data_IF_110400883077
#
_entry.id   IF_110400883077
#
_cell.length_a   1.000
_cell.length_b   1.000
_cell.length_c   1.000
_cell.angle_alpha   90.00
_cell.angle_beta   90.00
_cell.angle_gamma   90.00
#
_symmetry.space_group_name_H-M   'P 1'
#
loop_
_entity.id
_entity.type
_entity.pdbx_description
1 polymer ?
#
# COMPACT_ATOMS: atom_id res chain seq x y z
N UNK A 1 9.00 -10.39 9.28
CA UNK A 1 10.17 -10.39 10.94
C UNK A 1 8.99 -10.39 11.94
N UNK A 2 7.94 -9.28 11.70
CA UNK A 2 6.92 -9.06 12.73
C UNK A 2 5.55 -10.14 12.52
N UNK A 3 5.20 -10.78 11.51
CA UNK A 3 4.27 -11.97 11.67
C UNK A 3 4.57 -13.15 11.75
N UNK A 4 6.26 -13.69 11.11
CA UNK A 4 6.81 -14.39 11.56
C UNK A 4 7.03 -14.74 13.28
N UNK A 5 7.30 -13.86 13.65
CA UNK A 5 7.10 -13.58 15.66
C UNK A 5 5.69 -14.08 16.06
N UNK A 6 4.57 -13.22 15.53
CA UNK A 6 3.36 -13.72 16.11
C UNK A 6 2.42 -14.95 15.62
N UNK A 7 3.21 -15.67 14.54
CA UNK A 7 2.06 -16.36 13.77
C UNK A 7 3.40 -17.60 12.78
N UNK A 8 4.29 -17.38 12.91
CA UNK A 8 5.62 -18.02 12.32
C UNK A 8 5.98 -18.56 10.72
N UNK A 9 6.43 -18.81 10.12
CA UNK A 9 7.17 -18.54 8.78
C UNK A 9 6.40 -18.83 7.91
N UNK A 10 5.65 -19.77 8.00
CA UNK A 10 4.44 -19.85 6.80
C UNK A 10 3.32 -18.84 7.03
N UNK A 11 2.75 -18.69 7.93
CA UNK A 11 2.30 -17.16 7.93
C UNK A 11 3.01 -15.89 7.47
N UNK A 12 4.35 -15.79 7.92
CA UNK A 12 4.97 -14.86 7.27
C UNK A 12 5.03 -14.77 5.72
N UNK A 13 5.49 -15.83 5.26
CA UNK A 13 5.08 -15.88 3.53
C UNK A 13 4.52 -15.46 2.95
N UNK A 14 3.07 -16.07 3.73
CA UNK A 14 1.67 -15.61 3.08
C UNK A 14 1.75 -13.78 3.27
N UNK A 15 1.88 -13.63 4.11
CA UNK A 15 2.11 -11.85 3.87
C UNK A 15 3.24 -11.31 2.97
N UNK A 16 4.01 -12.03 3.49
CA UNK A 16 4.95 -11.37 2.09
C UNK A 16 4.80 -11.48 0.62
N UNK A 17 4.24 -12.62 0.45
CA UNK A 17 3.38 -12.40 -0.86
C UNK A 17 2.37 -11.87 -1.52
N UNK A 18 1.08 -11.90 -0.03
CA UNK A 18 -0.35 -10.75 -0.38
C UNK A 18 0.61 -9.36 -0.44
N UNK A 19 1.79 -9.08 -0.04
CA UNK A 19 2.50 -7.87 0.09
C UNK A 19 3.22 -7.61 -1.54
N UNK A 20 3.75 -8.61 -1.98
CA UNK A 20 4.09 -8.51 -3.28
C UNK A 20 3.41 -8.52 -4.26
N UNK A 21 2.25 -8.90 -4.62
CA UNK A 21 1.16 -9.01 -5.18
C UNK A 21 0.27 -7.74 -5.39
N UNK A 22 0.33 -6.87 -3.82
CA UNK A 22 -0.45 -5.86 -4.37
C UNK A 22 0.98 -4.53 -4.62
N UNK A 23 2.22 -4.54 -4.26
CA UNK A 23 2.59 -3.88 -4.64
C UNK A 23 2.68 -3.84 -6.38
N UNK A 24 2.82 -4.75 -6.60
CA UNK A 24 3.18 -5.41 -8.18
C UNK A 24 1.82 -4.68 -8.96
N UNK A 25 0.38 -5.08 -8.17
CA UNK A 25 -0.63 -4.75 -8.72
C UNK A 25 -0.90 -3.31 -9.10
N UNK A 26 -0.15 -2.50 -7.95
CA UNK A 26 0.25 -1.48 -8.29
C UNK A 26 1.00 -0.73 -8.99
N UNK A 27 1.71 -0.92 -9.46
CA UNK A 27 2.37 -0.68 -10.81
C UNK A 27 1.51 -0.55 -11.83
N UNK A 28 0.87 -1.21 -12.28
CA UNK A 28 -0.35 -1.73 -13.22
C UNK A 28 -1.25 -0.38 -13.66
N UNK A 29 -1.92 -0.04 -12.98
CA UNK A 29 -2.79 1.60 -12.77
C UNK A 29 -1.36 2.81 -13.02
N UNK A 30 -0.78 2.78 -12.71
CA UNK A 30 0.25 4.12 -12.89
C UNK A 30 0.90 3.67 -14.37
N UNK A 31 1.36 2.29 -14.43
CA UNK A 31 2.11 2.47 -16.18
C UNK A 31 0.99 2.93 -17.08
N UNK A 32 -0.76 2.64 -16.88
CA UNK A 32 -1.90 2.83 -17.78
C UNK A 32 -2.09 4.04 -17.69
N UNK A 33 -2.19 4.88 -16.50
CA UNK A 33 -2.53 6.36 -16.63
C UNK A 33 -1.04 6.92 -17.39
N UNK A 34 -0.19 6.78 -17.20
CA UNK A 34 0.91 7.50 -17.70
C UNK A 34 1.06 7.15 -19.05
N UNK A 35 0.49 6.03 -19.41
CA UNK A 35 0.63 6.18 -21.05
C UNK A 35 -0.40 6.73 -22.04
N UNK A 36 -1.89 6.73 -21.01
CA UNK A 36 -2.74 7.64 -21.38
C UNK A 36 -2.56 9.28 -21.79
N UNK A 37 -1.93 9.64 -20.43
CA UNK A 37 -1.06 10.98 -20.58
C UNK A 37 -0.43 11.43 -21.71
N UNK A 38 0.64 10.27 -22.17
CA UNK A 38 1.31 10.53 -22.95
C UNK A 38 0.43 10.29 -24.31
N UNK A 39 -0.35 9.27 -24.45
CA UNK A 39 -1.20 9.74 -25.98
C UNK A 39 -1.72 11.13 -26.04
N UNK A 40 -2.38 11.93 -25.19
CA UNK A 40 -2.87 13.44 -24.76
C UNK A 40 -1.51 14.25 -25.35
N UNK A 41 -0.18 14.04 -24.99
CA UNK A 41 0.80 14.67 -24.75
C UNK A 41 1.41 14.87 -26.50
N UNK A 42 1.30 13.51 -27.14
CA UNK A 42 1.27 13.14 -28.48
C UNK A 42 0.87 13.72 -29.58
N UNK A 43 -0.39 13.73 -29.20
CA UNK A 43 -1.87 14.57 -29.98
C UNK A 43 -1.67 16.02 -29.80
N UNK A 44 -0.96 16.55 -29.02
CA UNK A 44 -0.98 18.44 -29.39
C UNK A 44 0.78 18.41 -29.77
N UNK A 45 1.78 17.91 -29.51
CA UNK A 45 3.11 18.10 -30.08
C UNK A 45 2.81 18.09 -31.93
N UNK A 46 2.11 16.67 -31.77
CA UNK A 46 2.40 16.81 -33.50
C UNK A 46 1.40 17.64 -33.98
N UNK A 47 0.42 18.66 -33.53
CA UNK A 47 -0.30 19.49 -33.60
C UNK A 47 -1.74 18.73 -34.69
N UNK A 48 -2.19 17.77 -33.83
CA UNK A 48 -3.03 16.19 -33.85
C UNK A 48 -3.20 15.83 -35.32
N UNK A 49 -1.86 15.61 -35.88
CA UNK A 49 -1.55 14.99 -37.40
C UNK A 49 -1.26 13.50 -37.15
N UNK A 50 -1.02 13.33 -35.87
CA UNK A 50 -0.69 11.49 -35.63
C UNK A 50 -1.11 11.20 -34.05
N UNK A 51 -1.98 10.41 -34.40
CA UNK A 51 -2.54 9.28 -33.07
C UNK A 51 -1.79 8.41 -32.78
N UNK A 52 -0.83 8.38 -32.42
CA UNK A 52 -0.19 7.51 -31.22
C UNK A 52 -1.40 6.77 -29.98
N UNK A 53 -1.97 5.55 -30.61
CA UNK A 53 -2.77 4.77 -28.94
C UNK A 53 -1.94 4.51 -27.80
N UNK A 54 -2.66 5.07 -26.83
CA UNK A 54 -2.04 4.68 -25.57
C UNK A 54 -1.12 3.32 -25.24
N UNK A 55 -2.07 2.23 -26.16
CA UNK A 55 -1.11 1.18 -26.09
C UNK A 55 -0.03 0.84 -26.61
N UNK A 56 0.53 1.32 -27.62
CA UNK A 56 2.05 2.01 -27.97
C UNK A 56 2.83 2.58 -27.23
N UNK A 57 1.89 3.43 -26.56
CA UNK A 57 2.80 3.95 -25.43
C UNK A 57 3.15 3.59 -24.02
N UNK A 58 2.16 2.67 -24.03
CA UNK A 58 2.55 1.73 -22.98
C UNK A 58 3.29 0.40 -22.91
N UNK A 59 3.99 -0.10 -23.87
CA UNK A 59 5.16 -0.76 -24.73
C UNK A 59 6.07 0.28 -24.36
N UNK A 60 6.60 1.22 -25.01
CA UNK A 60 7.42 2.49 -24.84
C UNK A 60 7.57 2.53 -23.73
N UNK A 61 6.82 3.04 -22.74
CA UNK A 61 6.81 3.34 -21.38
C UNK A 61 7.50 2.47 -20.45
N UNK A 62 7.07 1.15 -20.69
CA UNK A 62 7.41 0.08 -20.06
C UNK A 62 8.97 -0.51 -20.59
N UNK A 63 9.25 -0.10 -21.71
CA UNK A 63 11.05 -0.31 -22.36
C UNK A 63 11.69 0.80 -21.66
N UNK A 64 11.42 1.77 -21.50
CA UNK A 64 11.91 3.53 -20.88
C UNK A 64 12.23 3.11 -19.36
N UNK A 65 11.15 2.73 -18.49
CA UNK A 65 10.81 2.15 -17.15
C UNK A 65 11.69 1.29 -16.65
N UNK A 66 11.57 0.54 -17.71
CA UNK A 66 12.89 -1.27 -17.59
C UNK A 66 14.57 -0.68 -17.02
N UNK A 67 15.27 0.16 -17.88
CA UNK A 67 16.44 0.17 -17.34
C UNK A 67 16.48 1.06 -16.27
N UNK A 68 15.64 2.54 -15.97
CA UNK A 68 15.44 3.16 -14.91
C UNK A 68 15.25 2.13 -13.74
N UNK A 69 14.80 1.16 -13.66
CA UNK A 69 14.42 0.48 -12.33
C UNK A 69 15.81 -0.62 -12.37
N UNK A 70 16.58 -0.78 -13.51
CA UNK A 70 17.88 -1.71 -12.82
C UNK A 70 18.90 -0.72 -12.07
N UNK A 71 18.54 0.92 -12.02
CA UNK A 71 19.64 1.55 -11.21
C UNK A 71 18.77 1.80 -9.73
N UNK A 72 18.03 1.93 -9.84
CA UNK A 72 17.35 2.06 -8.61
C UNK A 72 17.79 0.91 -7.37
N UNK A 73 18.73 1.52 -6.61
CA UNK A 73 18.87 1.31 -5.17
C UNK A 73 18.46 2.13 -4.37
N UNK A 74 18.20 1.76 -3.05
CA UNK A 74 17.67 2.38 -1.97
C UNK A 74 18.34 3.93 -1.62
N UNK A 75 19.66 3.56 -2.13
CA UNK A 75 20.25 4.91 -1.19
C UNK A 75 19.90 6.30 -2.19
N UNK A 76 19.53 6.15 -3.14
CA UNK A 76 19.05 7.93 -3.96
C UNK A 76 17.39 8.03 -3.89
N UNK A 77 16.60 6.94 -2.92
CA UNK A 77 15.22 6.99 -2.94
C UNK A 77 14.84 8.03 -2.09
N UNK A 78 15.43 8.79 -0.99
CA UNK A 78 14.82 10.24 -0.49
C UNK A 78 14.94 11.33 -1.59
N UNK A 79 15.45 11.65 -2.20
CA UNK A 79 15.97 12.70 -3.29
C UNK A 79 14.67 12.77 -4.62
N UNK A 80 14.46 11.35 -4.72
CA UNK A 80 13.39 10.74 -5.86
C UNK A 80 12.06 11.11 -5.62
N UNK A 81 11.88 10.79 -4.09
CA UNK A 81 10.69 10.50 -3.04
C UNK A 81 9.98 12.36 -2.66
N UNK A 82 11.39 13.27 -2.35
CA UNK A 82 11.04 14.59 -2.06
C UNK A 82 10.62 14.89 -3.28
N UNK A 83 11.10 15.06 -4.35
CA UNK A 83 11.10 15.53 -5.93
C UNK A 83 9.58 14.73 -6.34
N UNK A 84 8.98 13.53 -6.44
CA UNK A 84 8.02 13.04 -6.45
C UNK A 84 6.75 13.88 -5.84
N UNK A 85 7.24 14.09 -3.93
CA UNK A 85 6.25 14.71 -3.38
C UNK A 85 5.58 15.98 -3.63
N UNK A 86 7.09 17.15 -4.12
CA UNK A 86 6.53 18.38 -4.87
C UNK A 86 5.97 18.52 -6.05
N UNK A 87 6.41 17.43 -6.78
CA UNK A 87 5.77 17.34 -8.23
C UNK A 87 4.00 16.71 -7.78
N UNK A 88 3.49 16.28 -7.10
CA UNK A 88 2.23 16.17 -6.57
C UNK A 88 1.39 17.16 -6.16
N UNK A 89 2.22 17.76 -5.59
CA UNK A 89 1.38 18.91 -4.90
C UNK A 89 1.70 20.67 -5.94
N UNK A 90 2.52 20.44 -7.10
CA UNK A 90 2.56 21.32 -7.87
C UNK A 90 1.23 20.76 -9.09
N UNK A 91 1.22 19.58 -9.50
CA UNK A 91 0.00 18.79 -10.11
C UNK A 91 -1.51 19.36 -9.86
N UNK A 92 -1.45 18.81 -8.62
CA UNK A 92 -2.63 18.89 -7.79
C UNK A 92 -3.31 20.71 -7.94
N UNK A 93 -2.29 21.17 -7.86
CA UNK A 93 -2.82 23.10 -7.88
C UNK A 93 -3.49 23.44 -9.42
N UNK A 94 -2.29 22.63 -10.42
CA UNK A 94 -2.29 22.80 -11.42
C UNK A 94 -4.15 22.00 -12.19
N UNK A 95 -4.33 21.06 -11.37
CA UNK A 95 -5.64 20.61 -11.80
C UNK A 95 -6.86 20.69 -11.11
N UNK A 96 -6.38 21.62 -10.02
CA UNK A 96 -7.36 22.55 -9.32
C UNK A 96 -7.61 23.67 -10.09
N UNK A 97 -7.07 24.57 -10.59
CA UNK A 97 -6.91 25.23 -11.50
C UNK A 97 -7.77 25.36 -12.97
N UNK A 98 -6.89 23.84 -13.14
CA UNK A 98 -8.29 23.47 -14.98
C UNK A 98 -9.92 22.92 -14.14
N UNK A 99 -9.55 22.52 -13.03
CA UNK A 99 -11.37 22.01 -12.66
C UNK A 99 -12.42 23.14 -11.95
N UNK A 100 -11.40 24.56 -11.60
CA UNK A 100 -12.47 25.54 -11.40
C UNK A 100 -12.70 26.30 -12.90
N UNK A 101 -11.15 26.22 -14.10
CA UNK A 101 -11.78 27.37 -15.30
C UNK A 101 -12.95 26.47 -16.29
N UNK A 102 -13.91 25.92 -15.62
CA UNK A 102 -15.28 25.15 -16.05
C UNK A 102 -16.19 26.74 -16.57
N UNK A 103 -16.30 26.79 -17.74
CA UNK A 103 -17.12 27.83 -18.12
C UNK A 103 -18.96 27.96 -18.26
N UNK A 104 -19.07 26.75 -17.75
CA UNK A 104 -20.48 26.08 -17.42
C UNK A 104 -21.25 26.58 -16.26
N UNK A 105 -22.56 27.18 -16.98
CA UNK A 105 -23.60 27.75 -15.88
C UNK A 105 -24.60 26.94 -15.31
N UNK A 106 -24.86 25.41 -15.97
CA UNK A 106 -25.33 24.62 -15.63
C UNK A 106 -24.90 23.91 -14.57
N UNK A 107 -25.71 23.82 -13.73
CA UNK A 107 -26.00 23.06 -12.18
C UNK A 107 -25.78 21.53 -12.32
N UNK A 108 -24.41 20.93 -11.83
CA UNK A 108 -24.44 19.25 -12.09
C UNK A 108 -25.25 18.40 -11.43
N UNK A 109 -25.65 17.82 -12.43
CA UNK A 109 -26.79 16.28 -11.47
C UNK A 109 -26.06 15.91 -11.21
N UNK A 110 -26.42 15.79 -9.63
CA UNK A 110 -26.12 14.70 -8.48
C UNK A 110 -26.67 13.01 -8.83
N UNK A 111 -25.48 12.18 -8.82
CA UNK A 111 -25.88 11.10 -8.88
C UNK A 111 -26.94 10.69 -7.49
N UNK A 112 -27.41 9.44 -7.58
CA UNK A 112 -28.32 8.86 -6.34
C UNK A 112 -27.06 8.13 -6.08
N UNK A 113 -26.58 7.83 -4.27
CA UNK A 113 -26.05 6.41 -4.12
C UNK A 113 -26.42 5.97 -4.01
N UNK A 114 -25.38 4.72 -5.05
CA UNK A 114 -26.05 3.06 -5.00
C UNK A 114 -25.12 2.39 -4.08
N UNK A 115 -25.77 1.23 -3.29
CA UNK A 115 -24.76 0.52 -2.70
C UNK A 115 -23.24 -0.15 -3.24
N UNK A 116 -24.14 -0.57 -4.47
CA UNK A 116 -22.91 -1.13 -6.02
C UNK A 116 -21.62 -0.36 -6.08
N UNK A 117 -21.38 1.17 -5.68
CA UNK A 117 -20.91 2.18 -6.16
C UNK A 117 -19.75 2.39 -4.82
N UNK A 118 -20.50 2.26 -4.18
CA UNK A 118 -19.99 2.87 -2.62
C UNK A 118 -18.79 1.65 -2.53
N UNK A 119 -19.43 -0.08 -2.45
CA UNK A 119 -18.65 -1.19 -2.31
C UNK A 119 -17.44 -1.33 -3.27
N UNK A 120 -17.34 -0.62 -4.42
CA UNK A 120 -16.23 -0.85 -5.49
C UNK A 120 -15.90 1.02 -5.13
N UNK A 121 -15.62 2.03 -4.90
CA UNK A 121 -15.19 3.12 -4.60
C UNK A 121 -14.39 2.53 -2.98
N UNK A 122 -15.06 1.77 -1.67
CA UNK A 122 -14.06 1.23 -0.70
C UNK A 122 -13.30 0.60 -2.11
N UNK A 123 -13.01 -0.14 -2.42
CA UNK A 123 -11.85 -0.84 -3.35
C UNK A 123 -11.08 0.19 -3.41
N UNK A 124 -11.33 1.26 -4.51
CA UNK A 124 -10.24 1.91 -4.98
C UNK A 124 -10.00 3.06 -3.94
N UNK A 125 -10.27 3.32 -2.92
CA UNK A 125 -10.16 3.93 -1.67
C UNK A 125 -9.06 2.98 -0.94
N UNK A 126 -9.18 2.07 -0.67
CA UNK A 126 -8.43 1.04 0.43
C UNK A 126 -7.18 0.64 -0.84
N UNK A 127 -6.91 0.64 -1.81
CA UNK A 127 -6.46 1.03 -2.61
C UNK A 127 -5.29 2.00 -2.54
N UNK A 128 -6.00 3.24 -2.60
CA UNK A 128 -5.30 4.53 -2.45
C UNK A 128 -4.60 4.83 -1.11
N UNK A 129 -5.09 4.63 -0.20
CA UNK A 129 -4.50 4.61 0.91
C UNK A 129 -3.73 3.83 1.83
N UNK A 130 -2.95 2.96 0.94
CA UNK A 130 -1.98 1.49 1.11
C UNK A 130 -0.96 2.45 1.49
N UNK A 131 -0.15 1.77 2.45
CA UNK A 131 1.37 2.28 2.82
C UNK A 131 2.04 1.15 2.99
N UNK A 132 1.31 0.06 3.40
CA UNK A 132 2.41 -1.06 4.37
C UNK A 132 3.40 -1.95 3.77
N UNK A 133 3.12 -1.46 2.20
CA UNK A 133 4.15 -2.18 1.86
C UNK A 133 5.57 -1.28 1.78
N UNK A 134 5.24 0.11 2.08
CA UNK A 134 6.03 0.96 1.95
C UNK A 134 7.11 1.17 3.13
N UNK A 135 6.23 1.05 4.29
CA UNK A 135 6.67 1.24 5.51
C UNK A 135 7.55 0.56 6.15
N UNK A 136 8.26 -0.34 5.99
CA UNK A 136 9.63 -1.13 6.63
C UNK A 136 11.02 -0.33 5.86
N UNK A 137 10.61 0.00 4.64
CA UNK A 137 11.98 0.48 3.79
C UNK A 137 11.96 1.53 4.42
N UNK A 138 10.62 2.43 4.36
CA UNK A 138 10.79 3.92 5.07
C UNK A 138 11.67 3.66 6.39
N UNK A 139 11.11 2.72 7.19
CA UNK A 139 11.42 3.11 8.53
C UNK A 139 12.67 2.46 9.01
N UNK A 140 13.41 1.58 8.00
CA UNK A 140 14.96 1.50 8.20
C UNK A 140 15.65 2.39 7.42
N UNK A 141 15.11 3.58 6.48
CA UNK A 141 15.88 4.52 6.16
C UNK A 141 16.12 5.68 6.96
N UNK A 142 14.69 5.63 7.84
CA UNK A 142 14.54 6.95 8.70
C UNK A 142 15.82 6.98 9.62
N UNK A 143 16.24 8.31 9.71
CA UNK A 143 17.30 8.70 11.07
C UNK A 143 17.02 8.07 12.27
N UNK A 144 15.35 8.49 12.84
CA UNK A 144 15.16 8.07 13.67
C UNK A 144 13.94 7.06 13.75
N UNK A 145 14.02 5.87 13.81
CA UNK A 145 12.68 4.87 13.83
C UNK A 145 11.54 5.25 14.56
N UNK A 146 11.35 5.85 15.49
CA UNK A 146 10.08 6.61 16.39
C UNK A 146 9.60 7.07 16.52
N UNK A 147 9.80 8.45 15.30
CA UNK A 147 9.20 9.40 14.68
C UNK A 147 8.02 8.73 13.36
N UNK A 148 8.39 7.55 13.39
CA UNK A 148 7.83 6.74 12.01
C UNK A 148 6.01 7.30 12.41
N UNK A 149 5.69 7.03 13.51
CA UNK A 149 4.04 7.76 13.26
C UNK A 149 3.43 8.43 13.36
N UNK A 150 4.46 9.64 13.63
CA UNK A 150 4.18 10.79 13.51
C UNK A 150 4.54 11.51 12.15
N UNK A 151 4.71 10.65 11.13
CA UNK A 151 5.34 10.88 9.81
C UNK A 151 4.51 10.31 8.72
N UNK A 152 3.70 9.30 8.89
CA UNK A 152 2.69 8.80 8.36
C UNK A 152 0.88 9.17 9.05
N UNK A 153 0.93 9.82 10.03
CA UNK A 153 0.11 10.90 10.20
C UNK A 153 -0.06 12.39 9.63
N UNK A 154 1.27 12.54 9.39
CA UNK A 154 1.42 14.04 8.90
C UNK A 154 0.79 13.44 7.08
N UNK A 155 1.73 12.53 6.34
CA UNK A 155 1.20 12.12 5.48
C UNK A 155 -0.33 12.20 5.03
N UNK A 156 -0.53 10.88 6.20
CA UNK A 156 -2.29 10.83 5.73
C UNK A 156 -2.92 12.07 6.03
N UNK A 157 -2.98 13.35 6.47
CA UNK A 157 -3.76 14.57 6.60
C UNK A 157 -3.26 14.97 5.20
N UNK A 158 -2.28 15.32 4.98
CA UNK A 158 -1.82 15.75 3.40
C UNK A 158 -2.77 15.22 2.24
N UNK A 159 -2.35 14.06 2.33
CA UNK A 159 -2.70 13.27 1.23
C UNK A 159 -4.47 13.10 1.42
N UNK A 160 -4.91 13.04 2.01
CA UNK A 160 -6.31 12.93 2.61
C UNK A 160 -6.82 14.06 2.20
N UNK A 161 -6.26 15.25 2.42
CA UNK A 161 -6.46 16.95 2.06
C UNK A 161 -6.56 17.56 0.60
N UNK A 162 -5.79 16.34 0.29
CA UNK A 162 -5.62 16.89 -1.14
C UNK A 162 -6.74 16.03 -1.96
N UNK A 163 -6.41 14.75 -1.54
CA UNK A 163 -7.93 14.23 -2.26
C UNK A 163 -9.20 14.84 -2.15
N UNK A 164 -9.66 15.17 -0.67
CA UNK A 164 -11.00 15.78 -0.16
C UNK A 164 -11.16 17.07 -1.21
N UNK A 165 -10.41 17.87 -1.23
CA UNK A 165 -10.30 19.12 -1.87
C UNK A 165 -10.94 18.43 -3.42
N UNK A 166 -9.69 18.02 -4.02
CA UNK A 166 -9.95 17.32 -5.50
C UNK A 166 -11.77 16.74 -5.77
N UNK A 167 -12.00 15.59 -4.74
CA UNK A 167 -12.88 15.21 -4.73
C UNK A 167 -14.70 16.47 -4.68
N UNK A 168 -14.32 17.43 -3.77
CA UNK A 168 -15.43 18.78 -3.28
C UNK A 168 -15.25 19.19 -4.81
N UNK A 169 -14.17 19.61 -5.56
CA UNK A 169 -14.32 20.35 -6.43
C UNK A 169 -14.93 19.47 -8.32
N UNK A 170 -14.44 18.39 -8.15
CA UNK A 170 -15.57 17.35 -9.08
C UNK A 170 -16.59 17.06 -8.52
N UNK A 171 -17.29 16.66 -7.34
CA UNK A 171 -18.36 16.63 -7.45
C UNK A 171 -19.45 18.28 -7.35
N UNK A 172 -19.16 19.21 -6.91
CA UNK A 172 -19.77 20.46 -7.04
C UNK A 172 -19.64 21.27 -8.62
N UNK A 173 -18.96 20.61 -9.22
CA UNK A 173 -18.88 21.31 -10.72
C UNK A 173 -19.22 20.16 -11.57
N UNK A 174 -18.58 18.63 -11.72
CA UNK A 174 -19.45 18.22 -12.56
C UNK A 174 -20.26 16.89 -12.55
N UNK A 175 -19.97 16.49 -10.89
CA UNK A 175 -21.78 15.96 -10.92
C UNK A 175 -21.29 13.97 -11.11
N UNK A 176 -22.30 14.05 -12.22
CA UNK A 176 -22.45 13.46 -13.18
C UNK A 176 -21.71 12.98 -14.46
N UNK A 177 -21.33 14.11 -14.78
CA UNK A 177 -20.34 14.58 -16.16
C UNK A 177 -18.68 14.04 -15.97
N UNK A 178 -18.36 13.05 -14.75
CA UNK A 178 -17.04 12.74 -14.64
C UNK A 178 -16.52 11.81 -15.12
N UNK A 179 -15.86 11.48 -16.04
CA UNK A 179 -14.66 9.95 -16.20
C UNK A 179 -14.21 9.64 -15.35
N UNK A 180 -13.62 8.33 -15.43
CA UNK A 180 -12.75 8.29 -14.54
C UNK A 180 -11.16 8.37 -13.96
N UNK A 181 -10.98 8.79 -15.09
CA UNK A 181 -9.65 9.46 -16.17
C UNK A 181 -9.90 11.34 -15.64
N UNK A 182 -10.26 11.69 -14.96
CA UNK A 182 -10.49 13.11 -14.85
C UNK A 182 -9.86 13.74 -15.31
N UNK A 183 -8.79 14.05 -15.13
CA UNK A 183 -7.85 14.68 -16.12
C UNK A 183 -8.14 14.53 -17.64
N UNK A 184 -8.64 13.60 -18.40
CA UNK A 184 -8.44 13.48 -19.15
C UNK A 184 -10.42 14.18 -20.06
N UNK A 185 -11.68 14.27 -19.17
CA UNK A 185 -11.96 14.50 -19.46
C UNK A 185 -12.46 16.62 -19.27
N UNK A 186 -11.26 16.62 -18.84
CA UNK A 186 -11.29 18.32 -19.10
C UNK A 186 -10.63 18.90 -19.97
N UNK A 187 -11.81 20.59 -20.39
CA UNK A 187 -11.10 21.32 -21.50
C UNK A 187 -9.99 21.08 -22.37
N UNK A 188 -9.55 20.76 -23.25
CA UNK A 188 -8.25 21.16 -23.59
C UNK A 188 -7.94 23.00 -23.64
N UNK A 189 -6.48 22.89 -22.43
CA UNK A 189 -5.93 24.29 -22.55
C UNK A 189 -3.95 24.28 -21.76
N UNK A 190 -4.11 24.78 -22.70
CA UNK A 190 -2.24 24.99 -21.80
C UNK A 190 -1.84 24.26 -20.59
N UNK A 191 -2.46 24.97 -19.64
CA UNK A 191 -2.57 24.83 -18.41
C UNK A 191 -2.26 22.85 -18.99
N UNK A 192 -3.65 22.58 -18.53
CA UNK A 192 -3.86 21.20 -19.03
C UNK A 192 -3.02 20.16 -19.47
N UNK A 193 -2.18 20.83 -20.58
CA UNK A 193 -1.40 20.23 -20.82
C UNK A 193 -0.14 20.12 -20.35
N UNK A 194 0.17 21.01 -19.64
CA UNK A 194 1.47 21.25 -18.85
C UNK A 194 1.55 20.11 -17.70
N UNK A 195 0.13 20.00 -16.67
CA UNK A 195 -0.45 19.17 -16.03
C UNK A 195 -0.28 17.83 -16.14
N UNK A 196 -0.54 17.07 -17.60
CA UNK A 196 -0.18 15.74 -18.06
C UNK A 196 1.34 15.62 -18.27
N UNK A 197 1.99 17.01 -18.52
CA UNK A 197 3.77 16.41 -18.65
C UNK A 197 4.07 16.22 -17.29
N UNK A 198 3.67 16.66 -16.41
CA UNK A 198 3.82 16.75 -14.87
C UNK A 198 3.38 15.77 -14.26
N UNK A 199 2.12 15.38 -14.28
CA UNK A 199 1.60 13.98 -13.97
C UNK A 199 2.37 12.92 -14.07
N UNK A 200 2.70 13.22 -15.75
CA UNK A 200 3.41 12.04 -16.33
C UNK A 200 4.75 11.85 -15.74
N UNK A 201 5.41 12.90 -15.69
CA UNK A 201 6.90 12.83 -14.46
C UNK A 201 6.65 12.14 -13.27
N UNK A 202 5.65 12.84 -12.30
CA UNK A 202 5.51 12.02 -11.72
C UNK A 202 5.10 10.82 -10.69
N UNK A 203 4.30 10.12 -12.25
CA UNK A 203 4.06 8.69 -12.21
C UNK A 203 5.47 8.10 -12.68
N UNK A 204 6.26 8.56 -13.15
CA UNK A 204 7.56 7.60 -13.31
C UNK A 204 7.96 7.57 -12.07
N UNK A 205 8.12 8.59 -11.57
CA UNK A 205 8.99 9.32 -10.07
C UNK A 205 8.56 8.15 -9.04
N UNK A 206 7.10 7.51 -9.34
CA UNK A 206 6.21 6.83 -8.17
C UNK A 206 6.38 5.54 -8.55
N UNK A 207 6.67 5.18 -10.13
CA UNK A 207 6.96 3.66 -10.64
C UNK A 207 7.65 3.18 -9.70
N UNK A 208 9.34 3.86 -9.54
CA UNK A 208 10.65 3.70 -9.47
C UNK A 208 10.86 3.58 -7.58
N UNK A 209 9.88 4.89 -7.17
CA UNK A 209 9.96 4.58 -5.78
C UNK A 209 8.79 3.36 -5.12
N UNK A 210 7.67 3.04 -5.79
CA UNK A 210 6.73 2.18 -5.57
C UNK A 210 7.17 0.42 -5.76
N UNK A 211 8.12 0.48 -7.21
CA UNK A 211 8.49 -0.94 -7.49
C UNK A 211 9.99 -1.31 -6.01
N UNK A 212 10.33 -0.44 -5.39
CA UNK A 212 11.39 -0.52 -4.54
C UNK A 212 11.48 -2.01 -3.65
N UNK A 213 10.17 -1.90 -3.02
CA UNK A 213 9.90 -3.51 -1.39
C UNK A 213 9.61 -4.08 -2.40
N UNK A 214 9.01 -4.01 -2.98
CA UNK A 214 8.87 -5.60 -4.10
C UNK A 214 9.92 -5.97 -5.01
N UNK A 215 10.82 -5.20 -5.20
CA UNK A 215 12.58 -5.86 -5.55
C UNK A 215 13.32 -6.10 -4.52
N UNK A 216 12.99 -5.48 -3.36
CA UNK A 216 13.40 -6.50 -2.36
C UNK A 216 12.82 -7.87 -1.67
N UNK A 217 11.66 -7.59 -1.79
CA UNK A 217 11.17 -8.71 -1.41
C UNK A 217 11.85 -10.19 -2.56
N UNK A 218 11.52 -9.86 -3.71
CA UNK A 218 11.80 -10.53 -4.78
C UNK A 218 13.23 -11.41 -4.86
N UNK A 219 13.98 -10.34 -5.04
CA UNK A 219 16.02 -10.42 -4.81
C UNK A 219 15.99 -11.35 -3.30
N UNK A 220 15.15 -11.15 -2.09
CA UNK A 220 15.27 -11.86 -0.84
C UNK A 220 15.18 -13.26 -1.02
N UNK A 221 13.85 -13.59 -1.55
CA UNK A 221 13.25 -15.16 -2.22
C UNK A 221 14.29 -15.67 -2.86
N UNK A 222 14.74 -15.02 -3.20
CA UNK A 222 15.76 -15.56 -4.89
C UNK A 222 17.30 -15.78 -4.36
N UNK A 223 17.58 -15.22 -3.45
CA UNK A 223 18.91 -14.96 -2.80
C UNK A 223 19.86 -14.59 -3.70
N UNK A 224 18.90 -13.62 -4.66
CA UNK A 224 19.82 -12.44 -5.70
C UNK A 224 20.97 -11.46 -4.80
N UNK A 225 22.22 -11.38 -4.59
CA UNK A 225 22.96 -10.27 -4.00
C UNK A 225 22.85 -8.70 -4.83
N UNK A 226 22.82 -8.17 -3.24
CA UNK A 226 22.56 -6.50 -3.98
C UNK A 226 23.14 -5.53 -4.73
N UNK A 227 24.10 -6.33 -5.65
CA UNK A 227 25.24 -5.71 -6.68
C UNK A 227 24.23 -5.51 -7.99
N UNK A 228 25.11 -4.62 -8.91
CA UNK A 228 24.40 -4.88 -10.29
C UNK A 228 25.58 -6.50 -11.02
N UNK A 229 24.29 -6.95 -11.47
CA UNK A 229 24.41 -8.52 -12.07
C UNK A 229 23.01 -9.35 -12.66
N UNK A 230 23.14 -9.26 -13.90
CA UNK A 230 22.51 -9.85 -14.50
C UNK A 230 21.46 -10.78 -14.37
N UNK A 231 20.94 -11.52 -12.95
CA UNK A 231 20.55 -11.77 -12.58
C UNK A 231 18.53 -11.24 -12.17
N UNK A 232 19.61 -10.07 -11.05
CA UNK A 232 19.17 -8.54 -10.92
C UNK A 232 18.19 -8.22 -12.20
N UNK A 233 18.76 -7.84 -13.74
CA UNK A 233 18.61 -7.11 -14.36
C UNK A 233 16.87 -8.18 -15.02
N UNK A 234 17.47 -9.15 -15.74
CA UNK A 234 16.42 -10.51 -15.79
C UNK A 234 15.22 -10.20 -14.61
N UNK A 235 15.34 -10.16 -13.29
CA UNK A 235 14.53 -10.31 -12.38
C UNK A 235 13.43 -9.27 -12.41
N UNK A 236 13.87 -7.91 -12.92
CA UNK A 236 12.85 -6.47 -12.99
C UNK A 236 12.58 -6.55 -14.16
N UNK A 237 13.21 -7.11 -15.57
CA UNK A 237 12.47 -6.94 -16.76
C UNK A 237 11.37 -8.12 -16.76
N UNK A 238 11.71 -8.94 -15.98
CA UNK A 238 10.53 -10.22 -15.88
C UNK A 238 9.23 -9.66 -15.51
N UNK A 239 9.81 -8.62 -14.25
CA UNK A 239 8.55 -8.32 -13.35
C UNK A 239 7.67 -7.06 -14.40
N UNK A 240 8.35 -6.13 -15.11
CA UNK A 240 7.86 -5.22 -16.00
C UNK A 240 7.10 -5.73 -17.19
N UNK A 241 7.80 -6.58 -18.21
CA UNK A 241 7.14 -7.42 -18.84
C UNK A 241 5.67 -8.06 -18.62
N UNK A 242 6.04 -8.19 -17.28
CA UNK A 242 4.63 -9.15 -16.95
C UNK A 242 3.68 -8.22 -16.61
N UNK A 243 3.92 -7.04 -15.97
CA UNK A 243 3.13 -5.40 -15.54
C UNK A 243 2.77 -4.64 -17.09
N UNK A 244 3.37 -5.00 -18.27
CA UNK A 244 3.12 -4.24 -19.38
C UNK A 244 1.77 -5.32 -19.72
N UNK A 245 2.29 -6.49 -19.94
CA UNK A 245 0.84 -7.72 -20.44
C UNK A 245 -0.50 -7.42 -19.58
N UNK A 246 0.02 -7.37 -18.20
CA UNK A 246 -1.57 -7.17 -17.68
C UNK A 246 -1.84 -5.84 -17.98
N UNK A 247 -1.25 -4.82 -18.19
CA UNK A 247 -2.08 -3.48 -18.57
C UNK A 247 -2.43 -3.19 -20.09
N UNK A 248 -2.32 -4.38 -20.52
CA UNK A 248 -2.71 -4.76 -22.19
C UNK A 248 -3.44 -5.67 -22.29
N UNK A 249 -3.79 -6.73 -21.30
CA UNK A 249 -4.96 -7.41 -21.24
C UNK A 249 -6.39 -6.38 -20.39
N UNK A 250 -6.04 -5.49 -19.85
CA UNK A 250 -7.21 -4.64 -18.82
C UNK A 250 -7.25 -3.39 -18.75
N UNK A 251 -6.86 -2.84 -19.84
CA UNK A 251 -6.92 -1.69 -20.03
C UNK A 251 -7.69 -0.82 -19.33
N UNK A 252 -8.06 -0.92 -18.18
CA UNK A 252 -9.17 0.20 -17.07
C UNK A 252 -8.20 0.10 -15.86
N UNK A 253 -7.81 1.09 -14.85
CA UNK A 253 -7.20 1.24 -14.54
C UNK A 253 -8.15 1.04 -13.22
N UNK A 254 -9.18 1.70 -13.04
CA UNK A 254 -10.01 1.85 -12.13
C UNK A 254 -10.30 0.25 -11.44
N UNK A 255 -10.53 -0.53 -12.68
CA UNK A 255 -11.18 -1.93 -12.59
C UNK A 255 -9.57 -2.44 -11.77
N UNK A 256 -8.63 -2.26 -11.92
CA UNK A 256 -7.20 -3.02 -11.63
C UNK A 256 -7.24 -2.35 -9.72
N UNK A 257 -7.36 -1.56 -9.73
CA UNK A 257 -7.53 -0.66 -8.01
C UNK A 257 -8.24 -1.13 -7.33
N UNK A 258 -9.34 -1.41 -8.14
CA UNK A 258 -10.50 -1.74 -6.80
C UNK A 258 -10.61 -3.32 -6.66
N UNK A 259 -10.35 -3.81 -7.97
CA UNK A 259 -9.73 -5.61 -7.77
C UNK A 259 -8.73 -5.62 -6.23
N UNK A 260 -7.70 -5.05 -6.64
CA UNK A 260 -6.59 -5.36 -6.02
C UNK A 260 -6.67 -4.31 -4.85
N UNK A 261 -7.30 -3.49 -4.34
CA UNK A 261 -7.49 -2.64 -3.27
C UNK A 261 -8.40 -3.08 -2.52
N UNK A 262 -9.63 -4.25 -2.84
CA UNK A 262 -10.45 -5.23 -2.11
C UNK A 262 -10.01 -6.10 -1.85
N UNK A 263 -9.34 -6.70 -2.87
CA UNK A 263 -8.97 -8.45 -2.71
C UNK A 263 -7.90 -8.47 -1.89
N UNK A 264 -6.77 -7.43 -2.12
CA UNK A 264 -5.10 -7.58 -1.57
C UNK A 264 -4.96 -6.15 -0.27
N UNK A 265 -5.18 -5.43 -0.31
CA UNK A 265 -4.98 -4.33 0.32
C UNK A 265 -6.17 -4.13 1.48
N UNK A 266 -7.30 -4.43 1.47
CA UNK A 266 -8.32 -4.51 2.38
C UNK A 266 -7.70 -5.73 3.18
N UNK A 267 -7.07 -7.01 3.51
CA UNK A 267 -6.62 -7.60 4.00
C UNK A 267 -5.26 -7.22 4.74
N UNK A 268 -4.23 -6.42 4.61
CA UNK A 268 -3.05 -5.72 4.49
C UNK A 268 -3.41 -4.96 5.77
N UNK A 269 -4.95 -4.06 5.65
CA UNK A 269 -5.18 -2.99 6.54
C UNK A 269 -6.21 -3.43 7.78
N UNK A 270 -7.12 -4.20 7.13
CA UNK A 270 -8.30 -4.42 8.89
C UNK A 270 -7.68 -5.92 9.09
N UNK A 271 -6.98 -7.16 8.00
CA UNK A 271 -7.68 -8.01 9.27
C UNK A 271 -5.78 -8.63 9.44
N UNK A 272 -4.49 -7.91 8.92
CA UNK A 272 -3.44 -8.57 9.66
C UNK A 272 -3.10 -8.01 10.75
N UNK A 273 -2.87 -6.30 10.68
CA UNK A 273 -2.71 -5.41 11.85
C UNK A 273 -3.32 -5.76 13.33
N UNK A 274 -4.66 -5.99 13.15
CA UNK A 274 -5.22 -6.14 14.48
C UNK A 274 -5.08 -7.69 14.94
N UNK A 275 -4.86 -8.53 14.30
CA UNK A 275 -4.80 -10.02 14.44
C UNK A 275 -2.60 -10.16 15.20
N UNK A 276 -2.15 -9.60 14.00
CA UNK A 276 -0.86 -9.30 14.58
C UNK A 276 -0.96 -8.92 16.13
N UNK A 277 -1.44 -7.65 16.41
CA UNK A 277 -1.43 -6.50 17.52
C UNK A 277 -1.85 -7.53 18.86
N UNK A 278 -2.99 -8.30 18.48
CA UNK A 278 -3.68 -8.83 19.35
C UNK A 278 -2.94 -10.18 20.13
N UNK A 279 -2.30 -10.90 19.06
CA UNK A 279 -1.47 -11.90 19.11
C UNK A 279 0.24 -11.46 20.10
N UNK A 280 0.87 -10.57 19.52
CA UNK A 280 2.09 -9.94 19.78
C UNK A 280 1.71 -9.62 21.68
N UNK A 281 0.50 -8.79 21.79
CA UNK A 281 0.16 -8.21 23.23
C UNK A 281 0.38 -9.46 24.17
N UNK A 282 -0.43 -10.40 23.67
CA UNK A 282 -0.39 -11.62 24.21
C UNK A 282 0.38 -12.57 24.64
N UNK A 283 1.58 -12.64 23.58
CA UNK A 283 2.75 -13.06 24.09
C UNK A 283 3.50 -12.08 24.58
N UNK A 284 3.46 -11.24 24.44
CA UNK A 284 4.20 -10.52 25.59
C UNK A 284 3.48 -10.10 27.13
N UNK A 285 2.48 -10.21 27.00
CA UNK A 285 2.10 -10.38 28.11
C UNK A 285 1.99 -11.96 29.28
N UNK A 286 2.57 -12.95 28.49
CA UNK A 286 2.51 -13.78 29.02
C UNK A 286 4.20 -13.98 29.53
N UNK A 287 5.35 -13.16 28.66
CA UNK A 287 6.52 -13.61 28.88
C UNK A 287 7.15 -12.52 29.95
N UNK A 288 6.34 -11.09 30.01
CA UNK A 288 7.15 -10.21 31.26
C UNK A 288 5.92 -9.85 32.09
N UNK A 289 4.75 -10.07 31.98
CA UNK A 289 3.80 -10.04 33.13
C UNK A 289 3.67 -11.30 34.12
N UNK A 290 4.30 -12.10 33.87
CA UNK A 290 4.63 -13.24 34.66
C UNK A 290 5.28 -13.59 34.67
N UNK A 291 6.77 -13.01 35.29
CA UNK A 291 7.27 -13.96 36.72
C UNK A 291 7.23 -12.82 37.91
N UNK A 292 6.33 -12.22 38.56
CA UNK A 292 5.92 -11.71 39.66
C UNK A 292 5.02 -12.26 40.67
N UNK A 293 4.03 -12.83 40.34
CA UNK A 293 3.03 -13.67 41.00
C UNK A 293 3.35 -15.01 41.80
N UNK A 294 4.14 -16.13 41.48
CA UNK A 294 4.46 -17.07 41.71
C UNK A 294 6.03 -17.45 42.50
N UNK A 295 6.58 -16.26 43.30
CA UNK A 295 7.63 -16.84 44.05
C UNK A 295 7.54 -15.53 45.23
N UNK A 296 6.83 -15.17 45.56
CA UNK A 296 7.00 -13.96 46.32
C UNK A 296 6.23 -14.59 48.29
N UNK A 297 5.30 -15.84 47.94
CA UNK A 297 4.48 -16.43 48.99
C UNK A 297 4.82 -17.86 49.70
N UNK A 298 6.74 -18.02 49.18
CA UNK A 298 6.73 -19.34 49.88
C UNK A 298 8.27 -18.87 50.28
N UNK A 299 8.58 -17.98 51.38
CA UNK A 299 9.62 -17.99 52.12
C UNK A 299 9.99 -17.14 53.33
N UNK A 300 8.66 -17.46 54.38
CA UNK A 300 9.57 -17.29 55.75
C UNK A 300 8.36 -18.49 56.62
N UNK A 301 8.87 -19.15 56.66
CA UNK A 301 8.37 -20.74 57.64
C UNK A 301 9.40 -22.23 57.34
N UNK A 302 10.53 -21.55 58.06
CA UNK A 302 11.06 -22.71 59.14
C UNK A 302 11.22 -24.01 58.72
N UNK A 303 12.55 -24.36 58.89
CA UNK A 303 13.30 -26.50 58.43
C UNK A 303 12.79 -27.27 57.37
N UNK A 304 13.62 -27.91 56.35
CA UNK A 304 13.40 -28.52 55.81
C UNK A 304 13.33 -29.17 54.74
N UNK A 305 14.56 -29.51 53.76
CA UNK A 305 14.62 -30.41 53.24
C UNK A 305 13.48 -30.54 51.87
N UNK A 306 14.31 -30.04 50.43
CA UNK A 306 13.92 -30.25 49.37
C UNK A 306 13.35 -31.32 48.94
N UNK A 307 12.11 -31.92 48.92
CA UNK A 307 12.02 -32.94 47.64
C UNK A 307 12.07 -32.96 46.10
N UNK A 308 12.48 -34.18 46.22
CA UNK A 308 13.51 -34.23 44.92
C UNK A 308 12.20 -34.72 43.45
N UNK A 309 11.08 -34.29 43.70
CA UNK A 309 9.76 -34.90 42.88
C UNK A 309 10.14 -33.13 42.05
N UNK A 310 9.80 -32.26 42.62
CA UNK A 310 9.95 -31.20 41.87
C UNK A 310 11.13 -30.49 40.11
N UNK A 311 11.60 -31.34 40.19
CA UNK A 311 12.89 -31.42 39.29
C UNK A 311 12.47 -31.97 38.20
N UNK A 312 11.22 -33.01 38.39
CA UNK A 312 10.70 -33.42 37.32
C UNK A 312 10.03 -32.59 36.65
N UNK A 313 9.41 -31.95 36.99
CA UNK A 313 8.36 -31.06 36.41
C UNK A 313 8.86 -29.58 35.66
N UNK A 314 10.05 -29.40 36.26
CA UNK A 314 10.49 -28.02 35.20
C UNK A 314 11.23 -28.40 34.20
N UNK A 315 11.77 -30.03 33.79
CA UNK A 315 12.48 -30.56 32.66
C UNK A 315 11.31 -31.48 31.84
N UNK A 316 9.99 -31.30 31.75
CA UNK A 316 9.15 -31.52 31.06
C UNK A 316 8.39 -30.83 29.91
N UNK A 317 8.36 -29.64 29.87
CA UNK A 317 8.04 -28.54 29.05
C UNK A 317 8.83 -28.47 27.52
N UNK A 318 8.56 -28.97 26.75
CA UNK A 318 8.96 -29.47 25.69
C UNK A 318 9.51 -28.28 24.66
N UNK A 319 10.69 -27.79 24.59
CA UNK A 319 11.76 -27.90 23.12
C UNK A 319 11.48 -27.36 21.82
N UNK A 320 10.08 -26.87 21.57
CA UNK A 320 9.94 -25.78 20.45
C UNK A 320 10.16 -24.76 21.07
N UNK A 321 9.72 -23.76 21.79
CA UNK A 321 9.94 -22.09 22.01
C UNK A 321 11.07 -21.50 21.77
N UNK A 322 12.35 -21.99 22.32
CA UNK A 322 13.60 -21.34 22.61
C UNK A 322 13.71 -20.17 21.20
N UNK A 323 13.19 -20.82 20.26
CA UNK A 323 14.03 -19.35 19.05
C UNK A 323 12.62 -18.42 18.61
N UNK A 324 11.55 -18.70 19.27
CA UNK A 324 10.87 -17.86 19.61
C UNK A 324 10.89 -16.57 20.82
N UNK A 325 11.43 -17.02 21.77
CA UNK A 325 11.68 -16.30 23.07
C UNK A 325 13.27 -15.38 22.46
N UNK A 326 14.10 -16.21 22.38
CA UNK A 326 15.05 -15.11 22.01
C UNK A 326 14.63 -14.31 20.88
N UNK A 327 13.71 -14.13 19.89
CA UNK A 327 13.19 -13.28 18.98
C UNK A 327 12.56 -12.41 19.90
N UNK A 328 11.77 -12.53 20.19
CA UNK A 328 10.93 -11.73 21.53
C UNK A 328 11.83 -10.61 22.01
N UNK A 329 12.92 -11.35 22.99
CA UNK A 329 13.79 -10.52 23.53
C UNK A 329 14.41 -9.48 22.46
N UNK A 330 14.51 -10.16 20.89
CA UNK A 330 15.42 -8.79 19.75
C UNK A 330 14.47 -8.25 19.67
N UNK A 331 13.22 -7.50 19.86
CA UNK A 331 12.22 -6.86 19.52
C UNK A 331 12.22 -5.90 20.85
N UNK A 332 12.32 -6.43 22.30
CA UNK A 332 12.65 -5.93 23.23
C UNK A 332 14.04 -5.34 23.15
N UNK A 333 14.64 -5.40 22.79
CA UNK A 333 16.04 -4.76 22.87
C UNK A 333 16.21 -3.90 21.26
N UNK A 334 15.74 -3.66 20.48
CA UNK A 334 15.54 -3.20 19.15
C UNK A 334 14.75 -2.25 19.43
N UNK A 335 13.96 -2.39 20.62
CA UNK A 335 12.99 -0.85 20.73
C UNK A 335 14.06 0.04 21.70
N UNK A 336 14.76 -0.98 23.23
CA UNK A 336 15.44 -0.61 24.17
C UNK A 336 16.50 0.56 24.14
N UNK A 337 16.84 0.88 22.09
CA UNK A 337 18.15 1.49 21.97
C UNK A 337 18.14 3.05 22.06
N UNK A 338 17.29 4.21 23.14
CA UNK A 338 16.98 5.20 23.28
C UNK A 338 16.32 5.57 24.25
N UNK A 339 16.48 5.06 25.61
CA UNK A 339 15.78 5.93 26.70
C UNK A 339 16.55 5.44 28.27
N UNK A 340 17.23 6.10 29.06
CA UNK A 340 17.76 6.08 30.58
C UNK A 340 16.22 6.21 31.07
N UNK A 341 16.24 5.36 32.03
CA UNK A 341 15.34 4.92 33.43
C UNK A 341 14.80 6.10 34.02
N UNK A 342 13.52 6.40 33.58
CA UNK A 342 12.86 7.36 34.56
C UNK A 342 11.88 6.97 35.04
N UNK A 343 11.64 7.13 36.16
CA UNK A 343 10.58 6.55 37.13
C UNK A 343 9.02 7.21 36.77
N UNK A 344 7.93 6.37 36.88
CA UNK A 344 6.72 6.79 36.16
C UNK A 344 5.77 8.13 37.16
N UNK A 345 6.24 9.09 36.23
CA UNK A 345 5.32 10.31 37.06
C UNK A 345 4.01 10.54 36.31
N UNK A 346 2.79 10.22 36.92
CA UNK A 346 1.39 10.68 36.82
C UNK A 346 1.10 11.74 35.25
N UNK A 347 1.94 11.71 34.25
CA UNK A 347 1.47 12.44 33.15
C UNK A 347 0.20 11.53 32.40
N UNK A 348 -0.89 12.69 32.13
CA UNK A 348 -1.96 12.70 31.00
C UNK A 348 -1.30 11.96 29.63
N UNK A 349 -1.57 10.41 29.28
CA UNK A 349 -0.96 10.07 28.18
C UNK A 349 -1.80 10.84 27.35
N UNK A 350 -0.61 11.55 26.39
CA UNK A 350 -0.50 12.02 25.20
C UNK A 350 -1.01 11.15 23.81
N UNK A 351 -2.06 11.62 23.58
CA UNK A 351 -2.90 10.63 21.98
C UNK A 351 -1.71 10.45 21.25
N UNK A 352 -0.23 11.28 21.65
CA UNK A 352 0.96 10.75 20.65
C UNK A 352 1.44 9.59 21.75
N UNK A 353 1.78 9.00 22.96
CA UNK A 353 1.82 8.10 23.62
C UNK A 353 1.35 6.63 23.05
N UNK A 354 0.06 6.65 21.64
CA UNK A 354 -0.79 5.80 21.75
C UNK A 354 0.25 5.18 20.17
N UNK A 355 1.13 6.23 19.89
CA UNK A 355 1.75 5.81 18.63
C UNK A 355 3.09 4.63 18.46
N UNK A 356 3.48 5.03 19.86
CA UNK A 356 4.36 4.46 20.47
C UNK A 356 4.47 2.50 20.46
N UNK A 357 4.25 2.00 19.87
CA UNK A 357 3.84 0.10 19.90
C UNK A 357 4.83 -0.16 21.42
N UNK A 358 5.85 0.52 21.84
CA UNK A 358 6.81 0.04 23.08
C UNK A 358 5.59 0.12 24.45
N UNK A 359 5.05 1.46 24.45
CA UNK A 359 3.98 1.90 25.40
C UNK A 359 3.03 0.90 25.38
N UNK A 360 2.29 0.54 24.15
CA UNK A 360 0.92 -0.31 24.49
C UNK A 360 1.34 -1.80 24.73
N UNK A 361 2.20 -2.15 23.99
CA UNK A 361 2.58 -3.57 24.56
C UNK A 361 2.81 -3.69 26.47
N UNK A 362 3.33 -2.85 26.96
CA UNK A 362 3.51 -2.92 28.18
C UNK A 362 1.89 -3.03 29.07
N UNK A 363 0.72 -2.39 28.16
CA UNK A 363 -0.09 -2.56 28.86
C UNK A 363 -1.05 -3.93 29.02
N UNK A 364 -0.34 -5.13 29.06
CA UNK A 364 -0.74 -6.55 29.00
C UNK A 364 -1.88 -6.98 28.42
N UNK A 365 -2.82 -7.64 27.99
CA UNK A 365 -3.22 -8.63 26.81
C UNK A 365 -4.65 -7.65 27.06
N UNK A 366 -5.18 -7.39 25.51
CA UNK A 366 -6.35 -6.54 25.52
C UNK A 366 -7.87 -6.71 26.31
N UNK A 367 -8.32 -6.19 26.50
CA UNK A 367 -9.33 -5.75 27.03
C UNK A 367 -10.75 -6.50 26.55
N UNK A 368 -11.79 -6.96 26.92
CA UNK A 368 -13.24 -7.27 26.47
C UNK A 368 -13.41 -6.62 25.86
N UNK A 369 -13.61 -4.91 25.75
CA UNK A 369 -13.99 -4.31 24.67
C UNK A 369 -13.45 -4.25 23.51
N UNK A 370 -11.90 -4.06 23.38
CA UNK A 370 -11.11 -3.86 22.55
C UNK A 370 -11.02 -5.45 21.83
N UNK A 371 -11.02 -6.46 22.11
CA UNK A 371 -11.24 -7.40 21.86
C UNK A 371 -12.62 -7.35 20.67
N UNK A 372 -14.01 -7.29 21.19
CA UNK A 372 -14.88 -7.15 20.68
C UNK A 372 -14.87 -6.05 19.32
N UNK A 373 -14.46 -5.19 19.92
CA UNK A 373 -13.79 -3.98 18.49
C UNK A 373 -13.11 -4.18 17.31
N UNK A 374 -12.24 -4.97 17.55
CA UNK A 374 -11.17 -5.63 17.34
C UNK A 374 -11.98 -6.86 16.07
N UNK A 375 -12.87 -7.34 16.60
CA UNK A 375 -13.84 -8.53 15.95
C UNK A 375 -14.55 -7.89 15.11
N UNK A 376 -14.85 -7.44 15.24
CA UNK A 376 -15.99 -6.15 14.75
C UNK A 376 -15.25 -5.61 13.52
N UNK A 377 -14.02 -5.15 13.22
CA UNK A 377 -13.43 -4.19 12.66
C UNK A 377 -13.03 -5.54 11.96
N UNK A 378 -12.53 -7.06 12.00
CA UNK A 378 -11.83 -7.70 11.18
C UNK A 378 -12.95 -7.86 10.77
N UNK A 379 -14.49 -8.23 10.84
CA UNK A 379 -15.46 -8.82 10.16
C UNK A 379 -15.79 -8.01 9.37
N UNK A 380 -16.21 -6.58 9.98
CA UNK A 380 -16.43 -5.78 8.77
C UNK A 380 -15.55 -5.25 7.19
N UNK A 381 -14.14 -5.70 7.69
CA UNK A 381 -12.93 -5.17 6.74
C UNK A 381 -13.44 -6.92 5.76
N UNK A 382 -13.33 -8.28 6.42
CA UNK A 382 -13.79 -8.91 5.61
C UNK A 382 -15.01 -9.01 4.37
N UNK A 383 -15.84 -8.52 4.75
CA UNK A 383 -17.06 -8.54 4.09
C UNK A 383 -16.98 -7.33 3.13
N UNK A 384 -16.52 -6.16 3.59
CA UNK A 384 -16.37 -5.12 2.35
C UNK A 384 -15.41 -5.43 1.73
N UNK A 385 -14.46 -6.16 1.87
CA UNK A 385 -12.98 -6.52 1.19
C UNK A 385 -13.64 -7.88 -0.20
N UNK A 386 -14.47 -8.93 0.39
CA UNK A 386 -15.28 -9.76 -0.31
C UNK A 386 -16.06 -9.29 -0.96
N UNK A 387 -17.10 -8.47 -0.85
CA UNK A 387 -18.00 -7.68 -1.55
C UNK A 387 -17.83 -6.52 -2.51
N UNK A 388 -16.62 -6.00 -2.24
CA UNK A 388 -16.05 -5.39 -3.27
C UNK A 388 -14.81 -5.81 -4.18
N UNK A 389 -14.51 -7.35 -3.95
CA UNK A 389 -13.69 -8.11 -4.68
C UNK A 389 -14.89 -8.58 -5.90
N UNK A 390 -15.83 -8.99 -5.42
CA UNK A 390 -17.01 -9.72 -6.33
C UNK A 390 -17.50 -8.92 -7.12
N UNK A 391 -17.77 -7.24 -6.44
CA UNK A 391 -18.47 -6.40 -7.92
C UNK A 391 -17.44 -6.38 -8.90
N UNK A 392 -15.69 -5.94 -8.13
CA UNK A 392 -15.28 -5.23 -9.40
C UNK A 392 -14.87 -6.32 -10.48
N UNK A 393 -14.74 -8.16 -9.84
CA UNK A 393 -13.96 -8.83 -10.80
C UNK A 393 -15.53 -9.19 -11.47
N UNK A 394 -16.53 -9.08 -11.03
CA UNK A 394 -17.97 -9.31 -12.57
C UNK A 394 -17.62 -8.11 -13.09
N UNK A 395 -17.44 -6.76 -13.05
CA UNK A 395 -17.00 -6.23 -14.11
C UNK A 395 -16.00 -6.14 -14.72
N UNK A 396 -14.82 -6.77 -14.59
CA UNK A 396 -13.85 -7.18 -15.43
C UNK A 396 -14.36 -8.12 -16.29
N UNK A 397 -14.84 -9.57 -15.38
CA UNK A 397 -15.55 -10.08 -16.64
C UNK A 397 -16.29 -9.73 -18.10
N UNK A 398 -17.76 -9.45 -17.24
CA UNK A 398 -18.33 -8.39 -18.24
C UNK A 398 -17.45 -7.86 -19.09
N UNK A 399 -16.20 -6.90 -19.04
CA UNK A 399 -15.54 -6.01 -20.12
C UNK A 399 -15.30 -7.16 -20.65
N UNK A 400 -14.41 -7.86 -20.03
CA UNK A 400 -13.30 -8.62 -21.22
C UNK A 400 -14.34 -9.24 -22.07
N UNK A 401 -15.48 -10.18 -22.05
CA UNK A 401 -16.51 -10.75 -22.95
C UNK A 401 -16.89 -9.81 -24.23
N UNK A 402 -16.65 -8.57 -23.60
CA UNK A 402 -17.34 -7.17 -24.71
C UNK A 402 -15.86 -6.68 -25.27
N UNK A 403 -14.80 -6.82 -24.84
CA UNK A 403 -13.60 -6.19 -25.26
C UNK A 403 -12.27 -6.50 -25.67
N UNK A 404 -11.72 -6.92 -26.93
CA UNK A 404 -10.35 -7.55 -26.97
C UNK A 404 -9.47 -6.72 -26.77
N UNK A 405 -8.47 -7.54 -26.28
CA UNK A 405 -6.78 -6.79 -26.25
C UNK A 405 -6.40 -5.35 -26.23
N UNK A 406 -6.11 -4.55 -25.73
CA UNK A 406 -5.65 -3.71 -26.49
C UNK A 406 -5.19 -3.27 -28.07
N UNK A 407 -4.40 -4.15 -28.18
CA UNK A 407 -3.22 -3.54 -29.70
C UNK A 407 -4.29 -4.67 -30.36
N UNK A 408 -5.09 -5.27 -30.32
CA UNK A 408 -6.39 -5.91 -31.35
C UNK A 408 -7.33 -5.26 -31.34
N UNK A 409 -7.57 -4.12 -30.62
CA UNK A 409 -8.77 -3.38 -30.46
C UNK A 409 -8.50 -2.46 -31.69
N UNK A 410 -6.90 -1.67 -30.93
CA UNK A 410 -6.47 -0.82 -32.29
C UNK A 410 -6.33 -1.23 -33.51
N UNK A 411 -5.87 -2.69 -33.56
CA UNK A 411 -5.79 -2.99 -34.77
C UNK A 411 -6.76 -3.31 -35.54
N UNK A 412 -7.92 -3.23 -35.06
CA UNK A 412 -9.09 -3.52 -35.74
C UNK A 412 -9.76 -1.83 -36.52
N UNK A 413 -9.66 -0.98 -35.44
CA UNK A 413 -9.96 0.93 -35.88
C UNK A 413 -9.26 0.89 -36.69
N UNK A 414 -7.98 1.11 -36.48
CA UNK A 414 -7.51 1.26 -38.09
C UNK A 414 -7.18 0.42 -38.80
N UNK A 415 -7.37 -0.79 -39.18
CA UNK A 415 -8.13 -1.37 -40.15
C UNK A 415 -9.96 -0.81 -40.82
N UNK A 416 -10.93 -0.58 -40.32
CA UNK A 416 -12.06 -0.18 -40.16
C UNK A 416 -11.42 0.84 -40.76
N UNK A 417 -10.78 2.25 -40.07
CA UNK A 417 -10.71 3.39 -41.04
C UNK A 417 -9.99 3.14 -42.55
N UNK A 418 -8.84 2.49 -42.79
CA UNK A 418 -8.62 2.13 -44.02
C UNK A 418 -9.37 1.47 -44.79
N UNK A 419 -10.30 0.56 -44.43
CA UNK A 419 -11.40 0.37 -45.19
C UNK A 419 -12.65 1.19 -45.80
N UNK A 420 -12.17 2.23 -45.08
CA UNK A 420 -13.36 3.82 -45.16
C UNK A 420 -12.54 5.08 -46.23
N UNK A 421 -11.55 5.06 -45.83
CA UNK A 421 -10.75 5.89 -46.71
C UNK A 421 -10.46 5.15 -48.44
#
# INVERSE_FOLDING_TARGET
ALVELAFGRNASRLVSVTLGLAVFGGGVPNLLIASQNLQLIGLKLSSYKMDFSYCYWLLILGLICCPIMWLGSPKDLKWIGLMSAITVIISSLLTWYCLMDKNSDELPIIPSPSWETMIIAYGIVAFQFDVHPMLLTIQMDMKNKNDLGLAILIAFLVSGGLFLITAVLCYSRYGTSLHYNTLQGLQPSDVLYTDFVIVTIQIILSIVVGASPLFQILEEELNISSGFGWKRCFLRTTVMVITVLLAEAIPRFDLIMGLIGGSLMGQLMFIYPPLIYTRLRSLYARKFVQPSHVNYIKSYGSNGVLPTSLRALVLSGHRADLSMEDRLESVHFLSRSSSVVQRPTTRKSSLFDMFQLEKVLELGPLAMFDKSMNILLITLGISASILSTYFTFSDIIKYADFTPPCITNVSLASKLTYRQA
#
